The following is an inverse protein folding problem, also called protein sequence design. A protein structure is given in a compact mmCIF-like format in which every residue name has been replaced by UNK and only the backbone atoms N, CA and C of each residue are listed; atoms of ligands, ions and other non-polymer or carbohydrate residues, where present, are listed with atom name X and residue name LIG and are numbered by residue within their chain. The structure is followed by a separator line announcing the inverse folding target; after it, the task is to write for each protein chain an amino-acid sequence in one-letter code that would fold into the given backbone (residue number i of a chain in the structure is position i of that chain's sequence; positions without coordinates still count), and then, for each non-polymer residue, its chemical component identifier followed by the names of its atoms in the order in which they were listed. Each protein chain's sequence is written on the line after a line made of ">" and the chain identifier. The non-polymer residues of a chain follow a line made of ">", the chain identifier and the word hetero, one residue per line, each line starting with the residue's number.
data_IF_484503078472
#
_entry.id   IF_484503078472
#
_cell.length_a   1.000
_cell.length_b   1.000
_cell.length_c   1.000
_cell.angle_alpha   90.00
_cell.angle_beta   90.00
_cell.angle_gamma   90.00
#
_symmetry.space_group_name_H-M   'P 1'
#
loop_
_entity.id
_entity.type
_entity.pdbx_description
1 polymer ?
#
# COMPACT_ATOMS: atom_id res chain seq x y z
N UNK A 1 -84.59 -13.56 20.92
CA UNK A 1 -84.20 -13.02 19.56
C UNK A 1 -83.87 -11.65 19.34
N UNK A 2 -83.00 -11.64 18.34
CA UNK A 2 -82.15 -10.40 18.11
C UNK A 2 -83.08 -9.03 18.38
N UNK A 3 -82.49 -7.73 18.44
CA UNK A 3 -82.39 -6.89 17.65
C UNK A 3 -81.55 -5.68 18.47
N UNK A 4 -80.45 -5.49 16.87
CA UNK A 4 -79.88 -4.05 16.65
C UNK A 4 -80.03 -2.92 17.98
N UNK A 5 -78.73 -1.94 16.88
CA UNK A 5 -79.01 -0.66 17.03
C UNK A 5 -79.02 0.09 18.32
N UNK A 6 -77.79 0.99 18.65
CA UNK A 6 -77.55 2.51 18.21
C UNK A 6 -76.27 2.81 19.10
N UNK A 7 -75.55 3.44 17.96
CA UNK A 7 -74.30 4.31 18.53
C UNK A 7 -74.70 5.76 19.32
N UNK A 8 -74.80 5.61 20.66
CA UNK A 8 -74.79 7.39 21.24
C UNK A 8 -73.53 7.83 22.38
N UNK A 9 -73.71 8.77 21.77
CA UNK A 9 -72.59 9.46 22.72
C UNK A 9 -72.88 10.02 23.82
N UNK A 10 -72.24 10.00 24.95
CA UNK A 10 -71.99 11.11 26.32
C UNK A 10 -71.75 10.59 27.64
N UNK A 11 -70.98 10.96 28.39
CA UNK A 11 -70.59 10.48 29.79
C UNK A 11 -69.76 9.40 30.07
N UNK A 12 -68.38 9.85 29.74
CA UNK A 12 -67.61 10.66 30.86
C UNK A 12 -67.60 9.48 32.27
N UNK A 13 -66.51 9.03 32.98
CA UNK A 13 -66.26 8.54 34.37
C UNK A 13 -66.43 6.61 34.18
N UNK A 14 -64.86 6.37 33.26
CA UNK A 14 -64.90 5.05 33.89
C UNK A 14 -63.49 4.56 33.42
N UNK A 15 -62.08 5.17 33.57
CA UNK A 15 -61.24 4.37 32.79
C UNK A 15 -59.57 4.62 33.73
N UNK A 16 -59.96 5.37 34.27
CA UNK A 16 -58.17 5.33 34.77
C UNK A 16 -57.97 4.08 35.67
N UNK A 17 -57.34 3.29 34.36
CA UNK A 17 -57.14 2.14 34.75
C UNK A 17 -57.10 0.96 33.98
N UNK A 18 -55.74 0.83 33.33
CA UNK A 18 -54.93 0.50 32.38
C UNK A 18 -53.78 0.93 31.52
N UNK A 19 -53.65 2.80 31.84
CA UNK A 19 -53.22 3.31 30.27
C UNK A 19 -51.54 3.94 31.28
N UNK A 20 -51.19 2.97 32.30
CA UNK A 20 -50.24 2.66 33.56
C UNK A 20 -49.23 1.82 33.39
N UNK A 21 -49.89 0.81 32.74
CA UNK A 21 -48.87 -0.17 32.47
C UNK A 21 -48.74 -0.68 31.32
N UNK A 22 -48.66 0.09 29.82
CA UNK A 22 -48.43 -0.01 28.67
C UNK A 22 -47.36 1.23 28.33
N UNK A 23 -46.64 2.36 29.45
CA UNK A 23 -45.40 2.56 29.34
C UNK A 23 -43.87 2.36 29.61
N UNK A 24 -44.33 0.83 30.20
CA UNK A 24 -42.93 0.08 30.71
C UNK A 24 -42.60 -1.04 30.02
N UNK A 25 -43.12 -1.13 28.47
CA UNK A 25 -43.22 -2.38 27.94
C UNK A 25 -42.58 -1.91 26.43
N UNK A 26 -41.62 -1.01 26.39
CA UNK A 26 -41.25 -0.10 25.46
C UNK A 26 -39.46 -0.34 25.44
N UNK A 27 -39.15 -0.89 26.32
CA UNK A 27 -37.51 -0.56 26.86
C UNK A 27 -36.98 -1.54 26.51
N UNK A 28 -37.32 -2.91 25.45
CA UNK A 28 -36.80 -3.93 25.08
C UNK A 28 -36.84 -4.10 24.10
N UNK A 29 -37.21 -3.26 22.81
CA UNK A 29 -37.43 -3.89 21.81
C UNK A 29 -35.32 -3.22 21.50
N UNK A 30 -34.63 -4.97 21.67
CA UNK A 30 -33.21 -4.34 21.04
C UNK A 30 -33.49 -4.99 19.56
N UNK A 31 -33.47 -4.21 19.36
CA UNK A 31 -33.17 -3.36 17.63
C UNK A 31 -31.22 -4.24 16.84
N UNK A 32 -31.68 -5.48 17.98
CA UNK A 32 -29.79 -5.91 17.49
C UNK A 32 -29.74 -7.07 16.39
N UNK A 33 -29.90 -6.61 14.87
CA UNK A 33 -28.78 -7.26 14.43
C UNK A 33 -29.04 -6.92 13.16
N UNK A 34 -28.41 -6.15 12.41
CA UNK A 34 -28.32 -5.48 10.82
C UNK A 34 -26.94 -6.74 10.85
N UNK A 35 -26.85 -7.39 11.54
CA UNK A 35 -25.75 -8.13 11.30
C UNK A 35 -25.96 -9.98 10.42
N UNK A 36 -26.16 -9.99 10.06
CA UNK A 36 -26.66 -11.62 8.97
C UNK A 36 -26.69 -12.48 9.67
N UNK A 37 -28.05 -13.35 9.01
CA UNK A 37 -28.22 -14.57 10.07
C UNK A 37 -27.16 -15.68 9.89
N UNK A 38 -26.67 -16.21 10.75
CA UNK A 38 -25.42 -17.57 10.64
C UNK A 38 -26.17 -18.60 10.88
N UNK A 39 -26.34 -19.50 9.31
CA UNK A 39 -27.09 -20.90 8.96
C UNK A 39 -26.10 -21.49 9.41
N UNK A 40 -24.99 -22.05 9.66
CA UNK A 40 -23.76 -22.82 10.31
C UNK A 40 -22.38 -22.03 10.36
N UNK A 41 -22.48 -22.93 11.59
CA UNK A 41 -21.33 -22.69 12.64
C UNK A 41 -21.20 -21.57 13.89
N UNK A 42 -20.13 -20.99 14.43
CA UNK A 42 -20.24 -19.70 15.28
C UNK A 42 -20.61 -17.82 14.62
N UNK A 43 -19.99 -18.62 13.55
CA UNK A 43 -19.42 -17.29 12.30
C UNK A 43 -18.66 -16.63 13.08
N UNK A 44 -18.56 -16.79 13.95
CA UNK A 44 -17.09 -15.58 15.09
C UNK A 44 -15.95 -15.98 14.81
N UNK A 45 -15.63 -17.71 14.80
CA UNK A 45 -14.26 -18.06 14.41
C UNK A 45 -14.48 -19.72 13.71
N UNK A 46 -13.22 -19.81 12.85
CA UNK A 46 -13.13 -20.81 12.15
C UNK A 46 -14.15 -20.89 11.40
N UNK A 47 -14.77 -22.18 11.08
CA UNK A 47 -15.82 -22.42 9.26
C UNK A 47 -17.25 -22.14 10.07
N UNK A 48 -18.00 -21.24 9.22
CA UNK A 48 -19.00 -21.30 8.89
C UNK A 48 -19.66 -20.99 7.43
N UNK A 49 -21.39 -20.55 8.02
CA UNK A 49 -22.13 -20.26 6.19
C UNK A 49 -22.95 -19.11 7.22
N UNK A 50 -22.40 -18.06 6.34
CA UNK A 50 -23.37 -16.56 6.85
C UNK A 50 -24.53 -16.24 5.89
N UNK A 51 -25.38 -16.00 6.06
CA UNK A 51 -26.39 -15.22 5.03
C UNK A 51 -26.07 -13.66 5.54
N UNK A 52 -25.82 -12.73 4.35
CA UNK A 52 -25.61 -11.23 4.53
C UNK A 52 -27.08 -10.61 4.16
N UNK A 53 -27.45 -9.66 4.95
CA UNK A 53 -28.84 -8.81 4.30
C UNK A 53 -28.14 -7.52 4.54
N UNK A 54 -27.79 -7.31 2.46
CA UNK A 54 -27.73 -6.44 1.90
C UNK A 54 -29.13 -6.37 1.64
N UNK A 55 -29.27 -5.24 0.35
CA UNK A 55 -30.00 -4.84 -0.40
C UNK A 55 -30.90 -6.27 -1.28
N UNK A 56 -29.93 -7.58 -1.36
CA UNK A 56 -30.41 -8.87 -1.89
C UNK A 56 -29.78 -9.80 -1.00
N UNK A 57 -30.12 -10.72 -0.72
CA UNK A 57 -29.79 -11.73 0.12
C UNK A 57 -28.57 -12.20 -0.55
N UNK A 58 -27.31 -12.54 0.45
CA UNK A 58 -25.61 -12.88 -0.67
C UNK A 58 -25.50 -14.04 0.55
N UNK A 59 -24.55 -15.40 0.36
CA UNK A 59 -24.22 -16.33 1.23
C UNK A 59 -22.89 -16.04 0.97
N UNK A 60 -22.09 -16.02 2.33
CA UNK A 60 -21.22 -16.17 2.45
C UNK A 60 -20.48 -17.53 3.39
N UNK A 61 -19.85 -18.47 2.18
CA UNK A 61 -19.11 -19.87 2.88
C UNK A 61 -17.44 -19.88 3.15
N UNK A 62 -17.27 -19.59 4.45
CA UNK A 62 -16.08 -19.81 4.62
C UNK A 62 -15.07 -19.46 5.92
N UNK A 63 -14.31 -19.13 6.08
CA UNK A 63 -13.39 -18.98 7.10
C UNK A 63 -13.62 -17.34 7.83
N UNK A 64 -14.31 -17.34 9.32
CA UNK A 64 -14.39 -16.45 10.11
C UNK A 64 -13.13 -16.19 10.89
N UNK A 65 -12.95 -14.85 11.42
CA UNK A 65 -12.19 -14.46 12.59
C UNK A 65 -12.94 -13.24 13.34
N UNK A 66 -13.09 -13.40 14.27
CA UNK A 66 -13.47 -11.95 15.46
C UNK A 66 -14.96 -11.67 14.25
N UNK A 67 -16.17 -12.41 14.42
CA UNK A 67 -17.66 -12.22 13.52
C UNK A 67 -17.21 -11.99 11.79
N UNK A 68 -16.21 -11.77 11.05
CA UNK A 68 -15.75 -11.26 9.94
C UNK A 68 -15.42 -12.40 9.28
N UNK A 69 -15.16 -12.30 8.03
CA UNK A 69 -14.91 -13.47 6.87
C UNK A 69 -13.00 -13.11 6.92
N UNK A 70 -12.48 -13.99 7.65
CA UNK A 70 -10.96 -13.95 7.52
C UNK A 70 -10.53 -15.40 7.24
N UNK A 71 -9.75 -15.73 6.13
CA UNK A 71 -8.84 -16.77 5.20
C UNK A 71 -10.05 -17.23 4.40
N UNK A 72 -9.80 -18.43 3.81
CA UNK A 72 -10.78 -19.07 2.47
C UNK A 72 -11.99 -18.76 2.46
N UNK A 73 -12.72 -18.75 1.71
CA UNK A 73 -14.22 -18.43 1.09
C UNK A 73 -14.82 -18.57 0.28
N UNK A 74 -15.62 -18.19 -0.09
CA UNK A 74 -16.94 -18.85 -1.44
C UNK A 74 -18.05 -16.95 -0.97
N UNK A 75 -18.47 -16.06 -1.98
CA UNK A 75 -19.51 -15.33 -1.67
C UNK A 75 -20.73 -15.60 -3.13
N UNK A 76 -21.79 -16.17 -2.54
CA UNK A 76 -23.02 -16.80 -3.42
C UNK A 76 -23.97 -15.57 -3.96
N UNK A 77 -24.55 -15.54 -5.00
CA UNK A 77 -25.66 -14.84 -5.27
C UNK A 77 -26.73 -15.22 -6.20
N UNK A 78 -27.96 -15.73 -5.56
CA UNK A 78 -29.25 -16.41 -6.27
C UNK A 78 -28.61 -17.61 -6.70
N UNK A 79 -27.76 -18.49 -5.84
CA UNK A 79 -27.18 -19.81 -6.36
C UNK A 79 -26.15 -19.66 -7.28
N UNK A 80 -25.24 -18.41 -8.04
CA UNK A 80 -24.67 -18.40 -8.45
C UNK A 80 -22.96 -17.98 -7.48
N UNK A 81 -21.98 -18.38 -7.82
CA UNK A 81 -21.01 -17.65 -7.34
C UNK A 81 -20.35 -16.94 -7.76
N UNK A 82 -20.40 -16.02 -7.18
CA UNK A 82 -19.76 -13.98 -7.47
C UNK A 82 -18.38 -14.13 -6.94
N UNK A 83 -17.58 -14.53 -6.41
CA UNK A 83 -16.26 -14.15 -5.85
C UNK A 83 -15.62 -15.54 -5.08
N UNK A 84 -14.73 -16.22 -5.30
CA UNK A 84 -13.83 -17.34 -4.39
C UNK A 84 -12.04 -16.99 -4.35
N UNK A 85 -11.85 -17.13 -3.18
CA UNK A 85 -11.00 -16.57 -2.58
C UNK A 85 -10.24 -16.32 -1.13
N UNK A 86 -9.25 -15.25 -0.96
CA UNK A 86 -9.28 -15.17 0.50
C UNK A 86 -9.71 -13.99 1.05
N UNK A 87 -9.98 -14.08 1.91
CA UNK A 87 -10.64 -12.67 2.73
C UNK A 87 -9.57 -12.04 4.06
N UNK A 88 -9.84 -11.16 4.54
CA UNK A 88 -9.07 -10.66 5.55
C UNK A 88 -9.95 -9.32 6.31
N UNK A 89 -10.24 -9.41 7.47
CA UNK A 89 -11.00 -9.17 8.25
C UNK A 89 -12.40 -8.11 7.78
N UNK A 90 -12.71 -9.17 6.52
CA UNK A 90 -14.21 -8.71 5.71
C UNK A 90 -13.99 -8.47 4.88
N UNK A 91 -12.29 -8.24 4.18
CA UNK A 91 -11.96 -7.32 2.80
C UNK A 91 -11.87 -9.01 1.75
N UNK A 92 -11.89 -8.29 0.72
CA UNK A 92 -11.30 -9.64 -0.66
C UNK A 92 -9.53 -9.41 -0.83
N UNK A 93 -9.17 -9.86 0.09
CA UNK A 93 -7.46 -9.69 -0.60
C UNK A 93 -6.92 -10.25 -1.99
N UNK A 94 -7.64 -11.77 -2.02
CA UNK A 94 -7.02 -12.50 -3.47
C UNK A 94 -7.72 -13.40 -3.72
N UNK A 95 -8.30 -13.65 -5.37
CA UNK A 95 -9.01 -14.52 -5.56
C UNK A 95 -9.94 -14.21 -7.08
N UNK A 96 -10.56 -15.06 -7.48
CA UNK A 96 -11.38 -14.80 -9.02
C UNK A 96 -13.20 -14.04 -8.12
N UNK A 97 -12.97 -13.38 -9.08
CA UNK A 97 -14.59 -12.44 -8.89
C UNK A 97 -15.49 -12.82 -9.92
N UNK A 98 -16.30 -13.05 -10.41
CA UNK A 98 -17.43 -13.69 -11.12
C UNK A 98 -18.47 -12.55 -11.11
N UNK A 99 -18.80 -11.95 -12.78
CA UNK A 99 -19.74 -11.00 -12.72
C UNK A 99 -20.72 -11.71 -13.00
N UNK A 100 -21.98 -10.41 -13.04
CA UNK A 100 -23.41 -11.27 -13.46
C UNK A 100 -23.01 -11.88 -15.46
N UNK A 101 -22.33 -11.51 -16.29
CA UNK A 101 -22.15 -11.91 -17.42
C UNK A 101 -21.34 -13.60 -17.25
N UNK A 102 -20.97 -14.01 -16.13
CA UNK A 102 -19.93 -14.99 -16.21
C UNK A 102 -18.52 -14.73 -16.52
N UNK A 103 -18.50 -13.67 -16.78
CA UNK A 103 -16.96 -13.35 -16.81
C UNK A 103 -15.71 -13.45 -15.52
N UNK A 104 -14.21 -13.96 -15.57
CA UNK A 104 -13.99 -14.01 -14.12
C UNK A 104 -12.85 -12.98 -14.13
N UNK A 105 -12.77 -12.30 -13.28
CA UNK A 105 -11.54 -11.49 -12.95
C UNK A 105 -10.85 -12.03 -11.80
N UNK A 106 -9.59 -12.32 -11.60
CA UNK A 106 -8.71 -12.25 -11.17
C UNK A 106 -8.13 -11.57 -10.17
N UNK A 107 -8.18 -11.13 -8.99
CA UNK A 107 -7.74 -9.82 -8.74
C UNK A 107 -6.97 -10.45 -6.93
N UNK A 108 -5.70 -9.77 -6.97
CA UNK A 108 -4.34 -9.82 -5.80
C UNK A 108 -3.99 -8.09 -5.43
N UNK A 109 -4.37 -8.00 -4.16
CA UNK A 109 -4.26 -6.91 -3.96
C UNK A 109 -2.99 -7.35 -2.92
N UNK A 110 -2.29 -8.45 -2.89
CA UNK A 110 -0.78 -7.67 -2.01
C UNK A 110 -0.24 -7.74 -3.24
N UNK A 111 -0.25 -8.41 -4.48
CA UNK A 111 0.56 -8.15 -5.94
C UNK A 111 0.90 -6.21 -6.03
N UNK A 112 -0.44 -6.04 -5.91
CA UNK A 112 -0.74 -4.59 -6.93
C UNK A 112 0.24 -3.53 -5.69
N UNK A 113 0.14 -3.94 -4.55
CA UNK A 113 0.84 -3.15 -3.38
C UNK A 113 2.78 -3.41 -3.75
N UNK A 114 3.01 -4.40 -3.46
CA UNK A 114 4.04 -4.91 -3.96
C UNK A 114 4.87 -4.75 -5.47
N UNK A 115 3.81 -4.29 -6.88
CA UNK A 115 4.75 -4.01 -7.76
C UNK A 115 4.92 -2.49 -7.72
N UNK A 116 4.21 -1.66 -6.79
CA UNK A 116 4.29 0.09 -6.48
C UNK A 116 5.59 -0.09 -5.89
N UNK A 117 5.89 -0.71 -4.62
CA UNK A 117 7.34 -0.22 -4.00
C UNK A 117 8.58 -0.85 -4.93
N UNK A 118 8.22 -1.84 -4.95
CA UNK A 118 9.39 -2.44 -5.79
C UNK A 118 9.80 -0.95 -7.03
N UNK A 119 9.07 -1.16 -7.64
CA UNK A 119 9.20 0.21 -8.53
C UNK A 119 9.66 1.53 -8.24
N UNK A 120 9.21 2.19 -7.55
CA UNK A 120 9.79 3.17 -6.46
C UNK A 120 10.79 3.03 -5.88
N UNK A 121 11.21 2.05 -5.45
CA UNK A 121 12.68 1.24 -4.49
C UNK A 121 14.21 1.17 -5.91
N UNK A 122 13.46 0.80 -6.95
CA UNK A 122 14.46 0.77 -8.40
C UNK A 122 14.54 1.93 -8.84
N UNK A 123 13.65 3.13 -8.82
CA UNK A 123 13.91 4.39 -9.04
C UNK A 123 14.44 5.18 -8.40
N UNK A 124 14.57 5.36 -6.70
CA UNK A 124 15.53 5.70 -5.80
C UNK A 124 16.80 5.39 -5.69
N UNK A 125 16.68 3.82 -5.85
CA UNK A 125 17.95 3.09 -6.35
C UNK A 125 19.04 3.98 -7.83
N UNK A 126 18.62 3.49 -8.77
CA UNK A 126 19.00 4.00 -9.83
C UNK A 126 19.45 5.95 -9.77
N UNK A 127 18.40 6.55 -9.31
CA UNK A 127 19.00 7.78 -9.40
C UNK A 127 19.86 8.16 -8.04
N UNK A 128 20.07 7.39 -6.95
CA UNK A 128 21.27 6.86 -6.02
C UNK A 128 22.86 6.69 -7.08
N UNK A 129 22.47 5.43 -7.63
CA UNK A 129 23.59 5.10 -8.71
C UNK A 129 24.04 6.75 -9.43
N UNK A 130 23.09 7.04 -10.49
CA UNK A 130 23.58 8.20 -10.48
C UNK A 130 24.27 9.72 -10.24
N UNK A 131 23.41 10.24 -9.21
CA UNK A 131 24.40 10.58 -8.11
C UNK A 131 25.94 10.65 -8.04
N UNK A 132 26.36 8.76 -7.12
CA UNK A 132 27.39 8.39 -7.64
C UNK A 132 28.46 8.47 -8.55
N UNK A 133 27.81 8.36 -9.98
CA UNK A 133 28.61 8.36 -10.74
C UNK A 133 28.98 9.82 -11.26
N UNK A 134 27.74 10.83 -11.18
CA UNK A 134 28.43 12.28 -11.05
C UNK A 134 29.16 12.84 -10.31
N UNK A 135 29.51 12.13 -8.53
CA UNK A 135 30.27 12.26 -7.79
C UNK A 135 31.96 12.05 -7.99
N UNK A 136 31.80 10.55 -8.61
CA UNK A 136 33.15 9.85 -8.99
C UNK A 136 33.71 10.96 -9.88
N UNK A 137 32.94 11.15 -11.05
CA UNK A 137 33.04 12.30 -12.43
C UNK A 137 33.74 13.74 -11.82
N UNK A 138 33.22 14.04 -10.70
CA UNK A 138 33.71 15.74 -10.11
C UNK A 138 35.02 14.91 -9.36
N UNK A 139 35.07 13.82 -8.47
CA UNK A 139 36.30 13.73 -8.13
C UNK A 139 37.32 13.58 -8.96
N UNK A 140 37.22 12.72 -9.86
CA UNK A 140 38.09 12.64 -11.01
C UNK A 140 38.58 13.78 -11.98
N UNK A 141 37.50 14.88 -11.72
CA UNK A 141 38.33 16.03 -12.41
C UNK A 141 38.88 16.76 -11.41
N UNK A 142 38.55 16.51 -10.35
CA UNK A 142 39.39 17.61 -9.31
C UNK A 142 40.58 16.85 -9.33
N UNK A 143 40.94 15.97 -9.37
CA UNK A 143 42.01 14.81 -9.21
C UNK A 143 43.29 15.33 -10.44
N UNK A 144 42.60 15.44 -11.62
CA UNK A 144 43.28 15.36 -12.86
C UNK A 144 43.54 17.29 -13.06
N UNK A 145 42.97 18.10 -12.43
CA UNK A 145 42.90 19.58 -12.28
C UNK A 145 44.09 19.83 -10.97
N UNK A 146 43.98 18.92 -10.06
CA UNK A 146 45.17 19.02 -9.33
C UNK A 146 46.56 18.59 -9.75
N UNK A 147 46.61 17.43 -10.16
CA UNK A 147 47.52 16.88 -10.89
C UNK A 147 48.43 17.97 -11.90
N UNK A 148 47.42 18.82 -12.79
CA UNK A 148 47.86 19.44 -13.63
C UNK A 148 48.19 21.10 -13.43
N UNK A 149 47.90 21.06 -12.14
CA UNK A 149 48.15 22.65 -11.40
C UNK A 149 49.74 22.19 -10.48
N UNK A 150 49.94 21.20 -10.09
CA UNK A 150 51.31 20.34 -9.36
C UNK A 150 51.91 20.47 -10.95
N UNK A 151 52.03 20.45 -11.90
CA UNK A 151 52.87 20.19 -12.72
C UNK A 151 53.25 21.93 -13.78
N UNK A 152 52.05 22.21 -13.50
CA UNK A 152 52.47 23.73 -14.12
C UNK A 152 53.34 24.48 -12.78
N UNK A 153 52.96 24.20 -11.51
CA UNK A 153 53.63 24.94 -10.25
C UNK A 153 55.23 24.51 -10.51
N UNK A 154 55.61 23.16 -11.13
CA UNK A 154 56.87 22.55 -11.43
C UNK A 154 57.78 22.63 -12.16
N UNK A 155 57.05 23.47 -13.72
CA UNK A 155 57.57 23.36 -14.95
C UNK A 155 57.87 25.54 -15.06
N UNK A 156 57.03 26.49 -13.69
CA UNK A 156 57.47 26.99 -13.46
C UNK A 156 58.64 27.64 -12.57
N UNK A 157 58.86 26.47 -11.33
CA UNK A 157 59.97 26.50 -11.08
C UNK A 157 61.73 26.60 -11.87
N UNK A 158 61.25 25.03 -12.53
CA UNK A 158 62.13 24.45 -13.81
C UNK A 158 62.52 26.22 -14.24
N UNK A 159 61.58 27.42 -14.69
CA UNK A 159 62.23 28.53 -15.30
C UNK A 159 62.89 29.42 -14.71
N UNK A 160 63.66 29.30 -13.61
CA UNK A 160 64.50 29.66 -12.87
C UNK A 160 65.73 29.33 -13.07
N UNK A 161 65.69 27.97 -13.59
CA UNK A 161 67.20 27.60 -13.72
C UNK A 161 68.17 28.20 -14.80
N UNK A 162 69.71 28.17 -14.46
CA UNK A 162 69.71 28.35 -15.15
C UNK A 162 70.23 27.24 -17.39
N UNK A 163 70.39 28.45 -18.49
CA UNK A 163 69.66 27.51 -19.26
C UNK A 163 71.22 26.84 -19.98
N UNK A 164 72.22 26.77 -19.72
CA UNK A 164 73.14 26.46 -20.68
C UNK A 164 75.12 26.31 -19.41
N UNK A 165 75.21 24.99 -19.59
CA UNK A 165 76.71 24.81 -19.53
C UNK A 165 77.55 24.12 -20.41
N UNK A 166 78.57 24.50 -21.10
CA UNK A 166 79.20 24.30 -22.07
C UNK A 166 80.06 22.89 -22.11
N UNK A 167 79.44 22.02 -20.38
CA UNK A 167 80.47 20.81 -20.79
C UNK A 167 78.66 19.49 -20.67
N UNK A 168 77.53 19.77 -20.36
CA UNK A 168 76.75 19.04 -20.48
C UNK A 168 76.03 18.70 -21.57
N UNK A 169 75.26 17.39 -21.48
CA UNK A 169 75.04 16.87 -22.90
C UNK A 169 73.35 17.24 -22.63
N UNK A 170 72.73 17.26 -21.70
CA UNK A 170 71.57 18.05 -21.38
C UNK A 170 71.16 19.68 -20.66
N UNK A 171 70.56 20.40 -20.45
CA UNK A 171 70.36 21.97 -19.74
C UNK A 171 69.55 21.33 -18.43
N UNK A 172 69.96 21.76 -17.63
CA UNK A 172 69.52 21.50 -16.12
C UNK A 172 68.12 21.48 -16.03
N UNK A 173 67.87 22.78 -16.89
CA UNK A 173 66.32 23.51 -17.16
C UNK A 173 65.35 22.42 -18.03
N UNK A 174 65.74 21.86 -19.41
CA UNK A 174 65.03 21.10 -19.78
C UNK A 174 65.34 19.34 -18.88
N UNK A 175 66.23 19.18 -18.46
CA UNK A 175 66.20 18.05 -17.33
C UNK A 175 65.00 18.17 -16.26
N UNK A 176 64.95 19.07 -16.07
CA UNK A 176 63.70 19.64 -14.90
C UNK A 176 62.61 19.57 -15.51
N UNK A 177 62.22 19.82 -16.47
CA UNK A 177 60.92 20.18 -17.03
C UNK A 177 60.12 18.79 -17.08
N UNK A 178 60.94 17.56 -18.09
CA UNK A 178 60.94 16.27 -18.08
C UNK A 178 60.88 15.59 -17.20
N UNK A 179 61.57 15.62 -16.17
CA UNK A 179 60.75 15.36 -14.47
C UNK A 179 59.44 15.49 -14.30
N UNK A 180 59.18 17.02 -14.35
CA UNK A 180 57.43 17.55 -13.83
C UNK A 180 56.35 16.94 -15.00
N UNK A 181 57.24 16.19 -16.02
CA UNK A 181 56.09 15.62 -17.20
C UNK A 181 56.12 13.93 -16.74
N UNK A 182 56.87 13.09 -15.74
CA UNK A 182 56.91 11.62 -15.81
C UNK A 182 56.03 10.94 -15.41
N UNK A 183 54.79 11.71 -15.22
CA UNK A 183 53.14 11.28 -15.05
C UNK A 183 52.34 11.98 -16.07
N UNK A 184 51.36 10.68 -16.54
CA UNK A 184 49.99 11.36 -16.97
C UNK A 184 49.46 11.51 -15.77
N UNK A 185 48.02 13.02 -16.38
CA UNK A 185 47.59 13.32 -15.14
C UNK A 185 46.16 12.56 -15.78
N UNK A 186 45.70 11.74 -16.03
CA UNK A 186 44.73 11.18 -17.12
C UNK A 186 43.78 9.82 -16.04
#
# INVERSE_FOLDING_TARGET
>A
MNKDLTMNRSSFLMKLSCTGLILLASAAYSSDSLAGECLYGDCTNGAGVKLQPEQYPNIYVGQFKNGKPNGPGIISFGGLVMSAGVWKDGEFVKGAIVDSSGNVEYRDQEKAQQGKLEKDTKERESRADERRKEELQILRENSIRACKTQQNACKAQCNALRSWDSSAQVSPKDQCKSDCEKGSCE
#
